data_IF_210966397956
#
_entry.id   IF_210966397956
#
_cell.length_a   1.000
_cell.length_b   1.000
_cell.length_c   1.000
_cell.angle_alpha   90.00
_cell.angle_beta   90.00
_cell.angle_gamma   90.00
#
_symmetry.space_group_name_H-M   'P 1'
#
loop_
_entity.id
_entity.type
_entity.pdbx_description
1 polymer ?
#
# COMPACT_ATOMS: atom_id res chain seq x y z
N UNK A 1 -14.00 52.45 61.73
CA UNK A 1 -13.20 52.67 63.03
C UNK A 1 -11.86 52.41 62.86
N UNK A 2 -11.04 53.68 62.64
CA UNK A 2 -10.09 53.79 63.47
C UNK A 2 -9.53 52.48 64.19
N UNK A 3 -7.77 53.03 64.17
CA UNK A 3 -6.75 54.14 63.98
C UNK A 3 -5.57 53.10 64.30
N UNK A 4 -4.71 53.72 63.29
CA UNK A 4 -3.54 54.95 63.62
C UNK A 4 -2.55 53.76 64.42
N UNK A 5 -1.08 54.14 64.14
CA UNK A 5 0.28 54.07 64.98
C UNK A 5 1.16 53.45 64.50
N UNK A 6 2.05 53.56 63.70
CA UNK A 6 2.92 54.88 63.47
C UNK A 6 4.21 54.12 64.47
N UNK A 7 5.15 53.87 64.49
CA UNK A 7 6.83 54.70 64.52
C UNK A 7 7.59 53.58 64.29
N UNK A 8 8.78 54.55 63.15
CA UNK A 8 10.11 53.55 63.35
C UNK A 8 10.88 53.80 63.63
N UNK A 9 12.43 53.53 63.06
CA UNK A 9 13.30 52.70 62.74
C UNK A 9 14.47 53.47 64.22
N UNK A 10 15.92 52.76 63.49
CA UNK A 10 16.74 52.14 63.08
C UNK A 10 17.70 51.17 63.52
N UNK A 11 18.35 50.74 62.14
CA UNK A 11 19.69 49.26 62.55
C UNK A 11 20.47 49.36 61.07
N UNK A 12 21.57 50.07 61.09
CA UNK A 12 22.43 49.64 60.01
C UNK A 12 23.08 48.28 60.26
N UNK A 13 23.37 47.53 59.05
CA UNK A 13 24.07 46.50 59.16
C UNK A 13 24.62 46.41 57.99
N UNK A 14 25.58 46.48 57.69
CA UNK A 14 26.16 46.27 56.10
C UNK A 14 26.94 44.84 56.34
N UNK A 15 26.88 43.92 55.43
CA UNK A 15 28.20 42.76 55.09
C UNK A 15 27.95 42.38 53.80
N UNK A 16 28.71 42.60 52.80
CA UNK A 16 28.89 42.42 51.57
C UNK A 16 29.03 40.97 51.43
N UNK A 17 28.07 40.54 50.51
CA UNK A 17 28.01 39.20 50.17
C UNK A 17 29.19 39.14 48.40
N UNK A 18 30.28 38.03 48.73
CA UNK A 18 30.47 38.23 47.54
C UNK A 18 30.03 37.81 46.06
N UNK A 19 30.28 38.47 44.95
CA UNK A 19 29.76 37.91 43.70
C UNK A 19 30.32 36.96 43.05
N UNK A 20 29.40 35.90 43.43
CA UNK A 20 29.78 34.94 42.79
C UNK A 20 28.68 35.07 41.55
N UNK A 21 30.22 35.39 40.47
CA UNK A 21 29.73 35.01 38.82
C UNK A 21 29.08 33.65 38.69
N UNK A 22 28.26 33.58 38.12
CA UNK A 22 27.69 31.95 37.94
C UNK A 22 28.01 32.35 36.14
N UNK A 23 29.10 31.63 35.66
CA UNK A 23 29.20 31.69 34.56
C UNK A 23 28.25 30.26 33.81
N UNK A 24 27.53 30.67 33.60
CA UNK A 24 26.90 29.93 32.51
C UNK A 24 27.56 28.84 31.41
N UNK A 25 27.49 27.92 31.16
CA UNK A 25 28.74 27.50 30.50
C UNK A 25 27.59 27.29 29.05
N UNK A 26 28.38 28.42 27.94
CA UNK A 26 27.82 28.11 26.81
C UNK A 26 27.91 26.79 26.17
N UNK A 27 26.55 26.53 25.77
CA UNK A 27 26.32 25.61 25.42
C UNK A 27 26.67 25.63 23.45
N UNK A 28 27.95 25.43 23.40
CA UNK A 28 28.45 25.10 21.86
C UNK A 28 27.41 24.67 21.00
N UNK A 29 27.17 25.10 20.07
CA UNK A 29 26.57 24.27 18.79
C UNK A 29 27.04 23.18 18.40
N UNK A 30 26.70 22.21 18.89
CA UNK A 30 26.84 20.96 18.20
C UNK A 30 26.32 20.64 16.91
N UNK A 31 27.68 21.10 15.64
CA UNK A 31 26.74 20.53 14.65
C UNK A 31 26.67 19.55 14.28
N UNK A 32 25.81 18.52 14.31
CA UNK A 32 26.00 17.32 13.87
C UNK A 32 25.12 17.40 12.85
N UNK A 33 26.42 17.22 12.14
CA UNK A 33 26.40 16.83 10.59
C UNK A 33 26.02 15.70 10.50
N UNK A 34 24.58 15.12 10.27
CA UNK A 34 23.76 13.73 10.20
C UNK A 34 23.94 14.09 8.49
N UNK A 35 25.07 13.55 8.16
CA UNK A 35 24.96 12.82 6.74
C UNK A 35 23.80 11.96 6.23
N UNK A 36 23.21 12.19 5.87
CA UNK A 36 21.82 10.94 5.87
C UNK A 36 22.04 10.60 4.10
N UNK A 37 23.14 9.63 4.45
CA UNK A 37 23.01 8.45 2.67
C UNK A 37 21.72 7.86 2.38
N UNK A 38 20.76 9.01 1.37
CA UNK A 38 19.67 8.52 0.85
C UNK A 38 20.27 7.47 -0.43
N UNK A 39 20.35 6.34 0.07
CA UNK A 39 20.44 5.34 -0.99
C UNK A 39 19.07 4.89 -1.25
N UNK A 40 18.64 4.75 -2.83
CA UNK A 40 17.49 4.44 -2.98
C UNK A 40 17.48 2.68 -2.49
N UNK A 41 16.46 2.80 -1.76
CA UNK A 41 16.29 1.74 -1.54
C UNK A 41 15.41 0.75 -2.20
N UNK A 42 15.61 0.22 -3.25
CA UNK A 42 15.25 -1.07 -3.62
C UNK A 42 15.15 -2.19 -3.07
N UNK A 43 14.30 -2.17 -2.34
CA UNK A 43 13.60 -3.62 -1.64
C UNK A 43 14.74 -4.20 -1.08
N UNK A 44 14.63 -5.03 0.33
CA UNK A 44 15.65 -6.00 0.77
C UNK A 44 16.00 -6.38 -0.15
N UNK A 45 17.49 -6.95 -0.37
CA UNK A 45 18.49 -7.58 -1.19
C UNK A 45 17.50 -9.09 -0.95
N UNK A 46 17.47 -10.14 -1.84
CA UNK A 46 17.06 -11.26 -2.05
C UNK A 46 17.24 -12.08 -0.62
N UNK A 47 16.42 -12.35 0.51
CA UNK A 47 16.92 -13.32 1.42
C UNK A 47 16.95 -12.53 2.64
N UNK A 48 17.15 -11.22 2.87
CA UNK A 48 17.05 -10.85 4.52
C UNK A 48 16.32 -10.08 4.91
N UNK A 49 15.41 -10.10 5.98
CA UNK A 49 14.53 -9.65 6.62
C UNK A 49 14.68 -7.87 6.75
N UNK A 50 13.78 -6.90 6.99
CA UNK A 50 14.05 -5.71 7.05
C UNK A 50 13.87 -5.16 8.15
N UNK A 51 14.53 -5.87 9.82
CA UNK A 51 14.32 -5.74 10.74
C UNK A 51 14.64 -4.15 11.17
N UNK A 52 13.30 -4.00 11.71
CA UNK A 52 13.09 -2.62 12.37
C UNK A 52 14.01 -2.60 13.85
N UNK A 53 14.98 -1.54 14.07
CA UNK A 53 15.37 -1.74 15.45
C UNK A 53 14.65 -1.20 16.13
N UNK A 54 14.72 -1.89 18.06
CA UNK A 54 13.71 -1.63 18.82
C UNK A 54 14.92 -0.02 18.81
N UNK A 55 13.84 0.91 19.46
CA UNK A 55 14.43 2.12 19.93
C UNK A 55 13.02 2.75 20.86
N UNK A 56 13.85 3.05 22.44
CA UNK A 56 12.98 4.12 23.24
C UNK A 56 12.33 5.24 22.41
N UNK A 57 13.19 5.99 21.26
CA UNK A 57 12.25 6.48 20.48
C UNK A 57 12.11 6.73 18.95
N UNK A 58 11.02 6.51 18.53
CA UNK A 58 11.55 6.48 16.95
C UNK A 58 11.21 8.30 16.63
N UNK A 59 12.02 8.77 16.25
CA UNK A 59 12.68 10.20 15.48
C UNK A 59 11.95 9.96 14.13
N UNK A 60 11.13 10.40 13.09
CA UNK A 60 11.11 10.65 12.01
C UNK A 60 11.13 11.91 11.57
N UNK A 61 12.00 12.36 10.64
CA UNK A 61 11.77 13.71 9.72
C UNK A 61 10.66 13.52 8.82
N UNK A 62 9.45 13.72 9.04
CA UNK A 62 8.74 13.67 7.47
C UNK A 62 8.99 14.49 6.50
N UNK A 63 8.86 14.32 5.54
CA UNK A 63 9.11 15.24 4.23
C UNK A 63 8.07 14.76 3.15
N UNK A 64 6.80 15.69 3.28
CA UNK A 64 5.68 15.07 1.88
C UNK A 64 5.93 16.49 0.84
N UNK A 65 5.85 15.88 -0.02
CA UNK A 65 5.52 17.03 -1.49
C UNK A 65 4.61 16.25 -1.99
N UNK A 66 4.19 17.37 -3.23
CA UNK A 66 3.26 17.17 -4.18
C UNK A 66 3.43 17.88 -5.10
N UNK A 67 3.85 17.90 -6.13
CA UNK A 67 3.93 18.47 -7.20
C UNK A 67 3.47 18.19 -8.67
N UNK A 68 2.64 19.29 -9.43
CA UNK A 68 2.05 18.69 -11.02
C UNK A 68 3.13 18.31 -11.86
N UNK A 69 2.79 16.89 -12.45
CA UNK A 69 3.84 16.33 -13.36
C UNK A 69 4.41 17.11 -15.03
N UNK A 70 3.20 18.25 -15.37
CA UNK A 70 3.72 18.36 -16.40
C UNK A 70 4.54 19.18 -16.25
N UNK A 71 4.69 20.19 -15.46
CA UNK A 71 5.71 21.24 -15.17
C UNK A 71 6.48 21.46 -13.82
N UNK A 72 6.52 20.69 -13.49
CA UNK A 72 6.69 20.24 -11.85
C UNK A 72 6.52 21.33 -10.62
N UNK A 73 5.02 21.92 -10.98
CA UNK A 73 4.84 22.98 -10.16
C UNK A 73 4.47 22.40 -8.83
N UNK A 74 5.22 22.92 -7.51
CA UNK A 74 4.69 22.79 -6.28
C UNK A 74 3.34 22.73 -5.96
N UNK A 75 2.87 21.48 -5.29
CA UNK A 75 1.05 22.33 -4.96
C UNK A 75 1.47 22.22 -3.30
N UNK A 76 0.77 23.00 -2.61
CA UNK A 76 0.69 23.26 -1.14
C UNK A 76 -0.07 22.37 -0.68
N UNK A 77 0.34 21.42 0.22
CA UNK A 77 -0.55 19.87 0.62
C UNK A 77 -1.05 20.18 2.13
N UNK A 78 -2.42 20.22 3.24
CA UNK A 78 -1.97 20.09 4.20
C UNK A 78 -2.18 19.33 5.31
N UNK A 79 -2.77 17.97 3.67
CA UNK A 79 -2.89 16.43 4.39
C UNK A 79 -2.66 15.73 3.33
N UNK A 80 -2.61 14.63 2.92
CA UNK A 80 -2.35 13.27 1.78
C UNK A 80 -2.34 11.77 2.38
N UNK A 81 -3.28 11.39 1.96
CA UNK A 81 -3.35 10.02 1.96
C UNK A 81 -3.46 9.00 0.63
N UNK A 82 -2.41 7.81 1.07
CA UNK A 82 -2.42 7.03 -0.16
C UNK A 82 -3.06 5.28 0.33
N UNK A 83 -3.67 5.30 -0.73
CA UNK A 83 -3.68 3.59 0.15
C UNK A 83 -4.26 2.57 -1.24
N UNK A 84 -3.58 1.51 -0.58
CA UNK A 84 -3.66 0.71 -1.70
C UNK A 84 -4.12 -0.87 -1.15
N UNK A 85 -5.04 -1.69 -1.38
CA UNK A 85 -6.11 -3.22 -1.36
C UNK A 85 -5.48 -4.36 -2.34
N UNK A 86 -4.92 -5.20 -1.38
CA UNK A 86 -4.69 -6.39 -2.44
C UNK A 86 -5.92 -7.02 -3.56
N UNK A 87 -6.83 -5.78 -3.45
CA UNK A 87 -8.52 -6.57 -4.15
C UNK A 87 -8.20 -5.41 -5.10
N UNK A 88 -7.46 -3.78 -5.04
CA UNK A 88 -7.25 -2.88 -5.98
C UNK A 88 -5.93 -3.19 -7.39
N UNK A 89 -6.63 -2.79 -8.14
CA UNK A 89 -5.65 -2.38 -9.28
C UNK A 89 -5.09 -1.65 -9.11
N UNK A 90 -5.41 -0.03 -8.36
CA UNK A 90 -5.23 0.80 -8.40
C UNK A 90 -4.93 1.53 -7.22
N UNK A 91 -4.03 2.97 -6.70
CA UNK A 91 -3.74 3.73 -5.78
C UNK A 91 -5.10 4.23 -5.83
N UNK A 92 -5.52 4.38 -4.21
CA UNK A 92 -6.59 5.41 -4.14
C UNK A 92 -5.45 6.66 -3.40
N UNK A 93 -6.20 8.04 -3.41
CA UNK A 93 -5.62 9.15 -3.71
C UNK A 93 -6.68 9.95 -3.01
N UNK A 94 -6.41 10.74 -1.50
CA UNK A 94 -6.95 11.91 -1.51
C UNK A 94 -5.86 13.01 -0.78
N UNK A 95 -5.97 14.45 -1.01
CA UNK A 95 -5.56 15.27 -0.56
C UNK A 95 -6.39 16.62 -0.13
N UNK A 96 -5.74 17.26 1.06
CA UNK A 96 -6.65 18.55 1.48
C UNK A 96 -5.62 19.47 0.98
N UNK A 97 -6.05 20.77 0.10
CA UNK A 97 -4.89 21.95 -0.48
C UNK A 97 -5.87 23.44 0.24
N UNK A 98 -4.75 24.24 0.38
CA UNK A 98 -5.53 25.82 0.39
C UNK A 98 -5.93 26.32 -0.78
N UNK A 99 -7.11 27.01 -0.44
CA UNK A 99 -8.23 27.30 -1.45
C UNK A 99 -7.09 28.01 -2.16
N UNK A 100 -6.08 29.13 -2.34
CA UNK A 100 -5.26 29.46 -3.15
C UNK A 100 -4.16 28.31 -4.57
N UNK A 101 -4.61 27.13 -3.81
CA UNK A 101 -3.56 26.03 -4.75
C UNK A 101 -4.69 25.63 -5.80
N UNK A 102 -6.25 26.14 -5.80
CA UNK A 102 -7.15 25.92 -6.54
C UNK A 102 -6.59 25.43 -8.40
N UNK A 103 -6.23 26.39 -8.79
CA UNK A 103 -5.07 27.00 -10.12
C UNK A 103 -4.33 25.65 -10.90
N UNK A 104 -3.84 25.08 -9.78
CA UNK A 104 -2.63 24.08 -9.54
C UNK A 104 -3.31 22.86 -10.04
N UNK A 105 -4.69 22.83 -9.69
CA UNK A 105 -5.10 21.31 -9.57
C UNK A 105 -6.08 21.49 -10.63
N UNK A 106 -6.74 22.88 -11.16
CA UNK A 106 -8.24 22.97 -12.31
C UNK A 106 -6.91 22.21 -13.65
N UNK A 107 -7.88 21.11 -14.06
CA UNK A 107 -7.87 20.69 -15.70
C UNK A 107 -7.61 21.89 -16.33
N UNK A 108 -8.68 22.81 -16.29
CA UNK A 108 -8.52 24.06 -16.94
C UNK A 108 -9.59 23.73 -18.49
N UNK A 109 -8.80 23.85 -19.33
CA UNK A 109 -9.08 23.81 -20.83
C UNK A 109 -8.76 22.22 -21.41
N UNK A 110 -8.04 21.83 -20.88
CA UNK A 110 -6.94 20.09 -20.77
C UNK A 110 -7.64 18.99 -20.43
N UNK A 111 -7.92 18.21 -21.74
CA UNK A 111 -8.42 17.01 -21.64
C UNK A 111 -7.93 16.12 -20.23
N UNK A 112 -8.52 15.82 -19.60
CA UNK A 112 -8.51 14.77 -18.63
C UNK A 112 -8.04 15.39 -17.18
N UNK A 113 -7.50 14.37 -16.35
CA UNK A 113 -7.17 14.86 -14.51
C UNK A 113 -5.87 15.38 -14.69
N UNK A 114 -5.60 16.01 -14.25
CA UNK A 114 -3.99 16.62 -13.70
C UNK A 114 -2.93 15.28 -13.23
N UNK A 115 -2.19 15.10 -13.46
CA UNK A 115 -1.36 14.33 -12.96
C UNK A 115 -0.69 14.73 -11.56
N UNK A 116 -0.57 13.82 -10.60
CA UNK A 116 0.55 14.78 -9.76
C UNK A 116 1.59 13.74 -9.02
N UNK A 117 2.62 14.13 -9.04
CA UNK A 117 3.58 13.72 -8.34
C UNK A 117 3.54 13.62 -6.71
N UNK A 118 3.02 12.45 -6.03
CA UNK A 118 3.33 12.44 -4.31
C UNK A 118 4.26 11.86 -4.37
N UNK A 119 5.32 12.92 -3.01
CA UNK A 119 6.42 12.01 -2.29
C UNK A 119 5.93 11.98 -0.57
N UNK A 120 6.13 10.87 -0.20
CA UNK A 120 6.10 10.63 0.99
C UNK A 120 7.56 9.98 2.05
N UNK A 121 8.12 10.27 2.45
CA UNK A 121 9.86 10.37 3.32
C UNK A 121 10.42 9.62 2.07
N UNK A 122 10.35 10.24 0.81
CA UNK A 122 11.21 9.64 -0.74
C UNK A 122 10.45 8.36 -1.42
N UNK A 123 9.46 8.05 -0.94
CA UNK A 123 8.81 7.34 -1.43
C UNK A 123 7.67 7.87 -2.77
N UNK A 124 7.81 7.83 -4.30
CA UNK A 124 6.87 8.91 -4.94
C UNK A 124 5.43 7.78 -5.79
N UNK A 125 4.74 8.45 -5.74
CA UNK A 125 3.39 8.05 -6.24
C UNK A 125 2.84 8.79 -7.44
N UNK A 126 2.75 8.41 -8.59
CA UNK A 126 1.92 9.04 -9.73
C UNK A 126 0.70 9.00 -9.33
N UNK A 127 -0.30 9.95 -9.52
CA UNK A 127 -1.54 9.73 -9.30
C UNK A 127 -2.16 11.16 -9.86
N UNK A 128 -3.95 10.87 -10.18
CA UNK A 128 -4.57 11.47 -10.47
C UNK A 128 -5.49 12.12 -10.36
N UNK A 129 -6.00 13.72 -10.18
CA UNK A 129 -7.22 14.59 -9.95
C UNK A 129 -8.01 14.16 -10.39
N UNK A 130 -8.90 13.11 -10.07
CA UNK A 130 -10.15 13.09 -10.71
C UNK A 130 -11.31 13.80 -10.29
N UNK A 131 -11.23 14.02 -8.88
CA UNK A 131 -12.47 15.05 -8.00
C UNK A 131 -11.85 16.19 -7.57
N UNK A 132 -12.51 17.18 -7.80
CA UNK A 132 -11.72 18.63 -6.93
C UNK A 132 -13.46 19.17 -6.26
N UNK A 133 -13.02 19.43 -5.05
CA UNK A 133 -14.23 19.73 -4.34
C UNK A 133 -13.74 20.73 -3.55
N UNK A 134 -14.39 21.75 -3.61
CA UNK A 134 -14.31 23.43 -2.96
C UNK A 134 -15.11 23.43 -1.51
N UNK A 135 -14.58 23.54 -0.70
CA UNK A 135 -15.51 23.55 0.84
C UNK A 135 -15.00 25.43 1.55
N UNK A 136 -15.95 26.10 1.88
CA UNK A 136 -15.65 27.55 1.82
C UNK A 136 -16.65 27.78 3.06
N UNK A 137 -15.99 28.13 4.38
CA UNK A 137 -17.39 28.57 5.45
C UNK A 137 -16.44 29.74 5.39
N UNK A 138 -16.84 30.40 6.74
CA UNK A 138 -16.96 31.93 6.61
C UNK A 138 -15.51 32.02 7.79
N UNK A 139 -14.27 32.83 6.94
CA UNK A 139 -12.72 32.74 7.54
C UNK A 139 -12.09 31.41 6.96
N UNK A 140 -12.56 30.75 6.53
CA UNK A 140 -11.75 29.88 5.88
C UNK A 140 -12.43 29.06 4.42
N UNK A 141 -11.22 28.84 3.43
CA UNK A 141 -11.72 28.04 2.31
C UNK A 141 -10.43 26.63 2.27
N UNK A 142 -11.18 25.15 2.07
CA UNK A 142 -10.06 24.66 1.34
C UNK A 142 -10.47 23.64 0.13
N UNK A 143 -9.63 22.79 -0.73
CA UNK A 143 -9.77 22.17 -1.23
C UNK A 143 -9.61 20.84 -1.52
N UNK A 144 -10.48 19.87 -1.45
CA UNK A 144 -10.26 18.30 -1.40
C UNK A 144 -10.48 17.90 -3.18
N UNK A 145 -9.27 17.05 -2.57
CA UNK A 145 -9.49 16.55 -4.52
C UNK A 145 -9.26 15.35 -4.18
N UNK A 146 -9.50 14.32 -4.74
CA UNK A 146 -9.14 12.98 -4.55
C UNK A 146 -9.40 12.00 -5.94
N UNK A 147 -8.99 11.10 -5.97
CA UNK A 147 -8.33 10.45 -7.29
C UNK A 147 -7.59 9.26 -7.19
N UNK A 148 -7.17 8.38 -8.32
CA UNK A 148 -6.73 7.17 -8.79
C UNK A 148 -4.89 7.46 -9.10
N UNK A 149 -4.58 6.10 -8.39
CA UNK A 149 -3.07 6.07 -9.24
C UNK A 149 -2.90 6.17 -10.77
N UNK A 150 -1.89 5.87 -11.67
CA UNK A 150 -1.79 6.22 -13.06
C UNK A 150 -2.42 5.42 -13.67
N UNK A 151 -2.56 4.27 -13.40
CA UNK A 151 -3.23 2.62 -13.22
C UNK A 151 -4.51 2.86 -14.09
N UNK A 152 -5.27 4.21 -13.57
CA UNK A 152 -6.81 4.34 -13.81
C UNK A 152 -6.78 4.73 -14.92
N UNK A 153 -5.98 5.37 -15.73
CA UNK A 153 -6.09 5.37 -17.30
C UNK A 153 -6.15 4.25 -18.40
N UNK A 154 -5.93 2.79 -17.42
CA UNK A 154 -6.90 1.59 -18.13
C UNK A 154 -8.02 1.34 -18.37
N UNK A 155 -8.37 2.17 -16.84
CA UNK A 155 -9.70 1.79 -16.72
C UNK A 155 -11.56 3.55 -17.37
N UNK A 156 -12.33 2.69 -16.67
CA UNK A 156 -13.17 4.01 -17.32
C UNK A 156 -13.34 5.04 -16.07
N UNK A 157 -12.90 6.16 -16.37
CA UNK A 157 -14.04 6.65 -17.77
C UNK A 157 -13.08 6.87 -18.92
N UNK A 158 -11.34 6.61 -18.17
CA UNK A 158 -10.45 7.17 -19.67
C UNK A 158 -10.25 6.02 -20.56
N UNK A 159 -10.85 5.18 -20.12
CA UNK A 159 -10.39 3.62 -20.90
C UNK A 159 -11.80 3.29 -21.77
N UNK A 160 -11.88 3.16 -22.85
CA UNK A 160 -13.14 2.95 -23.57
C UNK A 160 -13.40 1.55 -23.64
N UNK A 161 -14.78 0.72 -22.98
CA UNK A 161 -14.88 -0.81 -23.24
C UNK A 161 -14.57 -1.32 -24.54
N UNK A 162 -13.96 -2.61 -24.63
CA UNK A 162 -13.59 -3.18 -25.63
C UNK A 162 -13.95 -4.73 -25.88
N UNK A 163 -13.67 -5.60 -26.87
CA UNK A 163 -13.90 -6.91 -26.56
C UNK A 163 -12.71 -7.37 -27.54
N UNK A 164 -12.50 -8.38 -25.87
CA UNK A 164 -10.73 -8.86 -26.14
C UNK A 164 -10.60 -10.26 -26.19
N UNK A 165 -10.74 -11.08 -27.33
CA UNK A 165 -10.36 -12.01 -27.33
C UNK A 165 -9.20 -12.91 -28.19
N UNK A 166 -8.72 -14.00 -27.67
CA UNK A 166 -7.80 -14.79 -28.34
C UNK A 166 -8.16 -15.56 -29.65
N UNK A 167 -7.52 -15.16 -30.80
CA UNK A 167 -7.72 -15.68 -31.65
C UNK A 167 -7.28 -16.94 -32.68
N UNK A 168 -5.78 -16.51 -31.92
CA UNK A 168 -4.92 -18.01 -31.77
C UNK A 168 -4.31 -18.32 -30.52
N UNK A 169 -3.62 -19.55 -30.14
CA UNK A 169 -3.39 -19.92 -28.64
C UNK A 169 -2.33 -18.93 -28.42
N UNK A 170 -2.32 -19.03 -26.78
CA UNK A 170 -1.12 -17.76 -26.37
C UNK A 170 -0.98 -18.44 -24.98
N UNK A 171 0.27 -17.67 -24.44
CA UNK A 171 0.16 -17.83 -22.60
C UNK A 171 -0.91 -17.13 -22.08
N UNK A 172 -0.81 -17.32 -21.02
CA UNK A 172 -1.71 -16.27 -20.33
C UNK A 172 -0.72 -14.86 -19.98
N UNK A 173 0.30 -14.68 -20.06
CA UNK A 173 1.37 -13.83 -19.78
C UNK A 173 1.29 -12.95 -21.37
N UNK A 174 1.24 -13.83 -22.48
CA UNK A 174 1.31 -12.93 -23.66
C UNK A 174 -0.06 -12.58 -23.93
N UNK A 175 -1.58 -13.04 -23.23
CA UNK A 175 -2.57 -12.42 -23.56
C UNK A 175 -2.53 -11.01 -23.11
N UNK A 176 -1.86 -11.07 -21.67
CA UNK A 176 -1.83 -9.65 -20.98
C UNK A 176 -1.13 -8.71 -21.97
N UNK A 177 -0.02 -9.28 -22.83
CA UNK A 177 0.47 -8.09 -23.58
C UNK A 177 -0.11 -7.78 -25.21
N UNK A 178 -0.41 -8.57 -25.44
CA UNK A 178 -1.99 -8.83 -26.58
C UNK A 178 -3.47 -7.41 -26.19
N UNK A 179 -3.68 -7.69 -24.82
CA UNK A 179 -4.72 -6.71 -24.22
C UNK A 179 -4.43 -5.41 -23.87
N UNK A 180 -3.00 -5.30 -24.16
CA UNK A 180 -2.30 -3.91 -24.00
C UNK A 180 -1.97 -3.23 -25.25
N UNK A 181 -2.06 -4.23 -26.27
CA UNK A 181 -1.91 -3.65 -27.95
C UNK A 181 -3.30 -3.31 -28.43
N UNK A 182 -3.34 -1.97 -28.94
CA UNK A 182 -4.53 -1.57 -29.91
C UNK A 182 -4.12 -1.11 -31.15
N UNK A 183 -4.62 -1.91 -32.27
CA UNK A 183 -4.18 -2.35 -33.94
C UNK A 183 -2.92 -3.04 -34.35
N UNK A 184 -1.94 -3.59 -33.17
CA UNK A 184 -0.56 -3.95 -33.06
C UNK A 184 0.14 -2.81 -32.30
N UNK A 185 -0.58 -1.18 -31.71
CA UNK A 185 0.93 -0.91 -31.26
C UNK A 185 0.31 -1.04 -29.51
N UNK A 186 1.13 -0.98 -28.78
CA UNK A 186 1.34 -1.07 -27.39
C UNK A 186 1.06 0.42 -26.75
N UNK A 187 0.20 0.04 -25.98
CA UNK A 187 -0.42 1.34 -25.21
C UNK A 187 1.02 1.88 -23.89
N UNK A 188 2.39 1.33 -23.96
CA UNK A 188 3.42 1.99 -23.50
C UNK A 188 3.19 1.21 -21.42
N UNK A 189 2.72 0.22 -21.41
CA UNK A 189 2.05 -0.42 -20.45
C UNK A 189 2.95 -1.84 -20.59
N UNK A 190 3.84 -2.13 -19.81
CA UNK A 190 4.66 -3.22 -18.91
C UNK A 190 3.81 -4.56 -17.98
N UNK A 191 4.02 -5.61 -17.71
CA UNK A 191 3.24 -6.50 -17.19
C UNK A 191 5.01 -7.05 -16.49
N UNK A 192 4.86 -6.90 -15.54
CA UNK A 192 5.78 -8.12 -14.38
C UNK A 192 5.06 -8.83 -13.94
N UNK A 193 5.12 -10.64 -14.42
CA UNK A 193 4.17 -11.62 -14.32
C UNK A 193 5.22 -12.42 -13.86
N UNK A 194 3.88 -12.84 -11.89
CA UNK A 194 4.75 -13.23 -10.92
C UNK A 194 3.99 -14.79 -10.69
N UNK A 195 3.39 -15.09 -11.66
CA UNK A 195 2.62 -16.73 -11.93
C UNK A 195 3.21 -17.65 -12.13
N UNK A 196 2.90 -18.61 -12.01
CA UNK A 196 3.11 -19.88 -13.12
C UNK A 196 2.43 -19.89 -14.61
N UNK A 197 3.34 -19.38 -15.57
CA UNK A 197 2.81 -19.44 -16.72
C UNK A 197 1.83 -20.93 -17.66
N UNK A 198 0.60 -20.52 -18.15
CA UNK A 198 -0.34 -21.14 -18.73
C UNK A 198 -0.42 -21.22 -20.19
N UNK A 199 -0.96 -22.22 -21.01
CA UNK A 199 -1.38 -21.70 -22.26
C UNK A 199 -3.02 -21.81 -22.07
N UNK A 200 -3.41 -20.78 -22.69
CA UNK A 200 -4.94 -20.56 -23.46
C UNK A 200 -5.04 -20.78 -25.09
N UNK A 201 -6.18 -21.65 -25.34
CA UNK A 201 -6.24 -22.26 -26.58
C UNK A 201 -6.69 -20.93 -27.34
N UNK A 202 -7.15 -20.67 -28.63
CA UNK A 202 -7.51 -20.17 -29.47
C UNK A 202 -8.76 -20.44 -28.73
N UNK A 203 -9.93 -19.00 -29.07
CA UNK A 203 -10.92 -18.99 -28.82
C UNK A 203 -11.63 -19.22 -26.99
N UNK A 204 -10.54 -19.18 -26.04
CA UNK A 204 -11.17 -19.97 -24.81
C UNK A 204 -11.16 -18.61 -24.30
N UNK A 205 -10.54 -17.34 -24.56
CA UNK A 205 -10.48 -15.85 -23.54
C UNK A 205 -11.14 -14.95 -24.57
N UNK A 206 -12.23 -14.75 -24.23
CA UNK A 206 -13.78 -13.48 -24.48
C UNK A 206 -13.77 -12.65 -23.06
N UNK A 207 -13.61 -11.45 -23.22
CA UNK A 207 -13.93 -10.18 -22.39
C UNK A 207 -14.73 -9.00 -23.01
N UNK A 208 -15.80 -8.76 -22.69
CA UNK A 208 -16.16 -7.11 -23.01
C UNK A 208 -15.58 -6.32 -21.28
N UNK A 209 -15.32 -5.23 -21.87
CA UNK A 209 -14.55 -4.06 -20.75
C UNK A 209 -13.69 -3.11 -20.52
N UNK A 210 -12.97 -3.02 -19.75
CA UNK A 210 -11.70 -1.96 -20.34
C UNK A 210 -10.48 -2.79 -20.05
N UNK A 211 -9.28 -2.37 -20.41
CA UNK A 211 -8.36 -3.13 -20.32
C UNK A 211 -7.53 -3.79 -18.77
N UNK A 212 -8.01 -3.13 -18.30
CA UNK A 212 -7.74 -2.95 -16.56
C UNK A 212 -8.62 -4.50 -16.26
N UNK A 213 -10.15 -4.85 -16.45
CA UNK A 213 -11.01 -5.67 -16.35
C UNK A 213 -10.51 -6.88 -17.21
N UNK A 214 -10.21 -6.69 -18.26
CA UNK A 214 -9.63 -8.10 -18.91
C UNK A 214 -8.20 -8.50 -18.38
N UNK A 215 -7.03 -7.40 -17.97
CA UNK A 215 -6.32 -7.89 -17.22
C UNK A 215 -6.31 -8.65 -15.76
N UNK A 216 -7.34 -7.85 -15.50
CA UNK A 216 -8.06 -8.53 -14.00
C UNK A 216 -8.42 -10.28 -13.93
N UNK A 217 -9.42 -10.07 -14.78
CA UNK A 217 -9.66 -11.67 -15.48
C UNK A 217 -8.79 -12.52 -15.85
N UNK A 218 -7.89 -12.38 -16.41
CA UNK A 218 -6.65 -12.76 -16.95
C UNK A 218 -5.85 -13.88 -15.37
N UNK A 219 -5.40 -12.53 -14.49
CA UNK A 219 -4.88 -12.77 -13.14
C UNK A 219 -5.60 -13.70 -12.34
N UNK A 220 -6.50 -13.25 -12.54
CA UNK A 220 -8.05 -13.99 -11.31
C UNK A 220 -8.14 -15.34 -11.29
N UNK A 221 -8.21 -15.82 -12.82
CA UNK A 221 -7.88 -17.14 -13.47
C UNK A 221 -7.61 -18.20 -12.85
N UNK A 222 -6.37 -17.94 -12.18
CA UNK A 222 -4.54 -18.38 -11.38
C UNK A 222 -5.51 -17.75 -9.88
N UNK A 223 -5.96 -17.47 -9.74
CA UNK A 223 -6.04 -16.73 -8.17
C UNK A 223 -4.72 -15.76 -7.97
N UNK A 224 -4.17 -14.98 -9.00
CA UNK A 224 -3.97 -13.85 -8.81
C UNK A 224 -4.41 -12.04 -8.77
N UNK A 225 -3.61 -11.13 -8.75
CA UNK A 225 -4.18 -9.90 -8.23
C UNK A 225 -3.41 -9.24 -9.22
N UNK A 226 -4.05 -8.17 -9.67
CA UNK A 226 -3.13 -7.13 -10.58
C UNK A 226 -2.68 -5.97 -9.26
N UNK A 227 -1.06 -5.36 -9.28
CA UNK A 227 -0.74 -4.45 -8.19
C UNK A 227 -0.06 -3.62 -9.09
N UNK A 228 -0.17 -2.19 -8.54
CA UNK A 228 0.45 -1.06 -9.72
C UNK A 228 1.57 -0.54 -9.13
N UNK A 229 2.57 -0.35 -9.68
CA UNK A 229 3.81 0.25 -9.58
C UNK A 229 3.42 1.47 -9.35
N UNK A 230 3.99 1.80 -8.15
CA UNK A 230 3.32 3.76 -7.84
C UNK A 230 3.74 4.65 -8.48
N UNK A 231 4.93 4.43 -9.42
CA UNK A 231 5.42 5.42 -10.70
C UNK A 231 5.42 5.05 -12.04
N UNK A 232 5.85 4.07 -12.28
CA UNK A 232 6.26 3.33 -13.61
C UNK A 232 4.81 2.87 -14.41
N UNK A 233 4.86 2.94 -15.84
CA UNK A 233 3.61 2.05 -16.45
C UNK A 233 3.25 0.97 -16.78
N UNK A 234 3.91 0.10 -15.45
CA UNK A 234 4.08 -1.37 -15.25
C UNK A 234 2.79 -1.81 -13.96
N UNK A 235 2.23 -3.07 -14.47
CA UNK A 235 1.97 -3.49 -13.21
C UNK A 235 2.33 -4.81 -13.21
N UNK A 236 2.09 -5.22 -11.87
CA UNK A 236 2.67 -6.24 -11.11
C UNK A 236 1.50 -7.25 -10.85
N UNK A 237 1.61 -8.28 -12.09
CA UNK A 237 0.72 -9.54 -11.12
C UNK A 237 0.70 -10.94 -10.40
N UNK A 238 0.45 -10.77 -9.25
CA UNK A 238 0.87 -11.48 -8.12
C UNK A 238 0.12 -12.35 -7.91
N UNK A 239 0.41 -13.72 -7.20
CA UNK A 239 -0.64 -14.83 -6.41
C UNK A 239 -1.13 -13.75 -4.92
N UNK A 240 -2.47 -14.19 -5.04
CA UNK A 240 -3.05 -13.56 -3.80
C UNK A 240 -2.42 -14.18 -2.25
N UNK A 241 -2.18 -15.64 -2.33
CA UNK A 241 -0.70 -16.20 -1.47
C UNK A 241 0.31 -16.64 -1.58
N UNK A 242 1.42 -16.20 -2.10
CA UNK A 242 2.51 -16.19 -2.73
C UNK A 242 3.15 -17.60 -2.27
N UNK A 243 2.87 -17.87 -0.67
CA UNK A 243 3.09 -19.13 0.25
C UNK A 243 2.04 -18.90 0.52
N UNK A 244 1.34 -20.26 1.07
CA UNK A 244 0.02 -20.63 1.14
C UNK A 244 0.33 -20.96 2.77
N UNK A 245 -0.62 -20.48 3.32
CA UNK A 245 -0.50 -20.39 5.13
C UNK A 245 0.21 -21.23 5.88
N UNK A 246 -0.02 -22.59 5.79
CA UNK A 246 0.47 -23.67 6.25
C UNK A 246 1.77 -24.37 5.77
N UNK A 247 2.59 -23.28 4.80
CA UNK A 247 3.71 -23.43 4.58
C UNK A 247 4.35 -22.08 5.56
N UNK A 248 3.84 -20.96 5.92
CA UNK A 248 4.30 -20.06 6.84
C UNK A 248 5.48 -20.17 7.89
N UNK A 249 5.23 -21.22 8.09
CA UNK A 249 6.25 -21.21 9.57
C UNK A 249 7.61 -21.57 9.28
N UNK A 250 8.10 -21.88 7.82
CA UNK A 250 9.51 -21.66 7.39
C UNK A 250 9.78 -20.90 6.55
N UNK A 251 8.86 -19.21 6.56
CA UNK A 251 8.89 -18.02 5.62
C UNK A 251 9.64 -17.47 6.58
N UNK A 252 10.54 -16.73 5.89
CA UNK A 252 11.64 -15.66 6.19
C UNK A 252 10.73 -14.49 6.31
N UNK A 253 10.35 -13.32 7.25
CA UNK A 253 9.60 -12.09 6.85
C UNK A 253 10.27 -11.52 6.00
N UNK A 254 9.49 -10.14 5.15
CA UNK A 254 9.63 -8.76 4.49
C UNK A 254 10.51 -8.06 5.68
N UNK A 255 9.43 -8.09 6.82
CA UNK A 255 9.89 -6.90 7.73
C UNK A 255 9.60 -7.29 8.86
N UNK A 256 10.57 -7.06 9.91
CA UNK A 256 10.35 -7.52 11.53
C UNK A 256 9.93 -6.16 12.18
N UNK A 257 8.68 -6.18 12.70
CA UNK A 257 8.32 -4.77 13.38
C UNK A 257 8.11 -4.97 14.79
N UNK A 258 9.15 -5.01 15.56
CA UNK A 258 8.94 -4.69 17.01
C UNK A 258 7.44 -4.18 17.73
N UNK A 259 7.55 -4.51 18.72
CA UNK A 259 5.96 -3.75 19.42
C UNK A 259 6.49 -2.62 19.54
N UNK A 260 7.21 -1.74 20.04
CA UNK A 260 7.64 -0.46 19.75
C UNK A 260 7.47 0.44 19.10
N UNK A 261 7.27 -0.08 17.70
CA UNK A 261 7.27 0.60 16.75
C UNK A 261 5.70 0.85 16.44
N UNK A 262 5.04 -0.24 16.95
CA UNK A 262 3.33 -0.19 16.76
C UNK A 262 2.78 0.66 17.32
N UNK A 263 2.36 2.19 17.40
CA UNK A 263 1.87 3.08 17.87
C UNK A 263 0.12 2.43 18.28
N UNK A 264 -0.02 1.79 17.72
CA UNK A 264 -1.83 1.24 17.61
C UNK A 264 -1.93 -0.35 16.98
N UNK A 265 -2.81 -1.46 17.72
CA UNK A 265 -2.92 -2.62 17.36
C UNK A 265 -4.75 -2.52 17.35
N UNK A 266 -5.25 -3.57 16.30
CA UNK A 266 -6.43 -3.87 16.50
C UNK A 266 -6.51 -5.17 15.65
N UNK A 267 -7.08 -5.92 16.66
CA UNK A 267 -7.61 -7.40 15.76
C UNK A 267 -8.63 -7.99 16.06
N UNK A 268 -9.34 -8.43 14.85
CA UNK A 268 -10.30 -9.21 14.50
C UNK A 268 -10.16 -10.32 14.35
N UNK A 269 -10.79 -11.74 14.96
CA UNK A 269 -11.01 -12.82 14.84
C UNK A 269 -11.90 -13.45 13.64
N UNK A 270 -11.52 -13.83 12.86
CA UNK A 270 -13.10 -14.37 11.94
C UNK A 270 -12.76 -16.15 11.49
N UNK A 271 -13.82 -16.70 11.70
CA UNK A 271 -13.97 -17.93 11.30
C UNK A 271 -14.72 -18.27 10.02
N UNK A 272 -14.06 -19.06 9.19
CA UNK A 272 -14.43 -19.44 8.05
C UNK A 272 -13.97 -20.80 7.70
N UNK A 273 -14.99 -21.39 6.59
CA UNK A 273 -15.31 -23.05 6.65
C UNK A 273 -13.36 -23.26 6.41
N UNK A 274 -13.23 -24.53 7.10
CA UNK A 274 -11.84 -24.69 7.01
C UNK A 274 -11.76 -26.03 5.87
N UNK A 275 -12.44 -25.28 4.11
CA UNK A 275 -11.67 -26.56 3.33
C UNK A 275 -10.66 -26.60 3.44
N UNK A 276 -10.26 -28.16 2.59
CA UNK A 276 -8.98 -28.66 2.36
C UNK A 276 -9.00 -29.43 1.30
N UNK A 277 -10.20 -29.32 0.19
CA UNK A 277 -10.15 -30.03 -1.58
C UNK A 277 -10.82 -28.52 -2.05
N UNK A 278 -10.98 -28.39 -2.70
CA UNK A 278 -11.58 -27.72 -4.19
C UNK A 278 -11.55 -28.28 -5.67
N UNK A 279 -12.25 -28.16 -6.47
CA UNK A 279 -12.49 -28.68 -7.41
C UNK A 279 -12.65 -27.53 -8.28
N UNK A 280 -11.15 -27.66 -9.57
CA UNK A 280 -11.52 -26.19 -10.26
C UNK A 280 -11.49 -26.37 -11.87
N UNK A 281 -12.46 -26.04 -12.46
CA UNK A 281 -12.66 -26.24 -14.11
C UNK A 281 -12.52 -25.16 -14.83
N UNK A 282 -12.03 -25.68 -16.15
CA UNK A 282 -11.94 -25.23 -17.42
C UNK A 282 -13.70 -25.18 -18.00
N UNK A 283 -13.82 -23.78 -18.89
CA UNK A 283 -15.40 -24.16 -19.28
C UNK A 283 -15.61 -25.34 -20.57
N UNK A 284 -15.22 -24.56 -21.55
CA UNK A 284 -15.81 -25.71 -22.87
C UNK A 284 -14.26 -25.92 -23.01
N UNK A 285 -13.06 -25.56 -23.10
CA UNK A 285 -11.78 -26.31 -23.38
C UNK A 285 -10.96 -26.73 -22.06
N UNK A 286 -10.64 -27.13 -21.47
CA UNK A 286 -9.90 -27.06 -19.99
C UNK A 286 -9.74 -28.50 -19.40
N UNK A 287 -9.22 -28.28 -18.06
CA UNK A 287 -8.79 -29.24 -16.72
C UNK A 287 -10.17 -29.28 -16.13
N UNK A 288 -10.20 -30.42 -15.74
CA UNK A 288 -10.81 -30.24 -14.44
C UNK A 288 -10.07 -31.08 -13.11
N UNK A 289 -9.40 -29.70 -12.54
CA UNK A 289 -8.61 -29.88 -11.38
C UNK A 289 -8.81 -30.20 -10.15
N UNK A 290 -8.47 -31.06 -9.43
CA UNK A 290 -8.62 -31.02 -8.11
C UNK A 290 -7.16 -30.63 -7.03
N UNK A 291 -7.70 -29.94 -5.90
CA UNK A 291 -6.90 -29.21 -5.74
C UNK A 291 -7.00 -29.82 -3.92
N UNK A 292 -6.49 -30.50 -3.47
CA UNK A 292 -6.42 -31.29 -1.98
C UNK A 292 -5.10 -30.08 -1.11
N UNK A 293 -5.38 -29.65 0.01
CA UNK A 293 -4.15 -29.57 0.87
C UNK A 293 -3.56 -30.72 1.37
N UNK A 294 -2.16 -30.77 1.27
CA UNK A 294 -1.17 -31.62 1.94
C UNK A 294 -1.29 -32.07 3.01
N UNK A 295 -1.26 -33.22 3.45
CA UNK A 295 -1.65 -33.98 4.90
C UNK A 295 -3.01 -33.41 5.32
N UNK A 296 -4.06 -34.02 4.46
CA UNK A 296 -5.57 -33.56 5.08
C UNK A 296 -6.27 -34.53 4.52
N UNK A 297 -7.34 -34.89 4.80
CA UNK A 297 -8.16 -36.01 4.34
C UNK A 297 -8.49 -35.28 2.67
N UNK A 298 -8.82 -34.45 2.83
CA UNK A 298 -10.06 -33.41 1.62
C UNK A 298 -11.22 -34.02 1.60
N UNK A 299 -11.43 -33.90 2.77
CA UNK A 299 -13.38 -33.86 3.41
C UNK A 299 -14.21 -33.20 3.04
N UNK A 300 -13.40 -31.96 3.42
CA UNK A 300 -14.08 -31.01 3.59
C UNK A 300 -13.97 -30.16 2.11
N UNK A 301 -14.86 -29.88 1.75
CA UNK A 301 -14.93 -29.18 -0.29
C UNK A 301 -15.62 -27.59 -0.20
N UNK A 302 -14.14 -26.92 -0.60
CA UNK A 302 -15.01 -25.64 -1.12
C UNK A 302 -16.24 -26.02 -2.51
N UNK A 303 -16.56 -24.83 -2.94
CA UNK A 303 -17.63 -24.39 -3.72
C UNK A 303 -16.12 -24.75 -5.26
N UNK A 304 -16.85 -25.35 -6.27
CA UNK A 304 -16.29 -25.62 -7.32
C UNK A 304 -16.30 -24.31 -8.31
N UNK A 305 -15.05 -24.04 -8.34
CA UNK A 305 -15.15 -23.01 -9.32
C UNK A 305 -14.86 -23.34 -10.77
N UNK A 306 -15.62 -22.70 -11.74
CA UNK A 306 -15.28 -22.70 -13.39
C UNK A 306 -14.81 -21.39 -14.14
N UNK A 307 -13.94 -21.39 -14.97
CA UNK A 307 -13.56 -20.14 -14.97
C UNK A 307 -12.78 -20.64 -16.71
N UNK A 308 -13.08 -20.22 -17.71
CA UNK A 308 -12.92 -20.21 -19.25
C UNK A 308 -11.10 -20.54 -19.56
N UNK A 309 -10.58 -19.58 -18.26
CA UNK A 309 -9.08 -19.58 -18.62
C UNK A 309 -8.45 -20.52 -17.61
N UNK A 310 -9.16 -21.44 -17.18
CA UNK A 310 -8.75 -22.46 -16.41
C UNK A 310 -8.34 -23.86 -17.39
N UNK A 311 -7.09 -23.71 -18.29
CA UNK A 311 -7.42 -24.42 -19.46
C UNK A 311 -6.13 -25.61 -19.16
N UNK A 312 -4.93 -25.49 -18.08
CA UNK A 312 -3.98 -26.50 -17.74
C UNK A 312 -3.90 -26.58 -16.28
N UNK A 313 -3.00 -27.00 -16.18
CA UNK A 313 -2.95 -27.37 -15.01
C UNK A 313 -2.45 -27.18 -13.69
N UNK A 314 -1.54 -26.05 -14.25
CA UNK A 314 -0.80 -25.10 -13.15
C UNK A 314 -1.87 -24.14 -13.03
N UNK A 315 -2.59 -23.48 -13.96
CA UNK A 315 -3.55 -22.56 -13.72
C UNK A 315 -4.70 -23.18 -12.63
N UNK A 316 -5.61 -23.92 -12.22
CA UNK A 316 -6.33 -24.80 -11.57
C UNK A 316 -5.40 -24.74 -10.73
N UNK A 317 -4.25 -25.49 -10.51
CA UNK A 317 -3.37 -25.64 -9.01
C UNK A 317 -3.63 -24.16 -8.31
N UNK A 318 -3.19 -23.16 -9.07
CA UNK A 318 -2.96 -21.75 -8.55
C UNK A 318 -3.93 -21.26 -7.95
N UNK A 319 -4.90 -21.48 -9.14
CA UNK A 319 -6.13 -20.85 -8.04
C UNK A 319 -6.85 -22.08 -6.91
N UNK A 320 -6.60 -23.46 -7.27
CA UNK A 320 -6.75 -23.77 -6.13
C UNK A 320 -6.35 -23.86 -4.50
N UNK A 321 -5.11 -23.42 -4.70
CA UNK A 321 -4.40 -22.65 -3.92
C UNK A 321 -4.85 -21.69 -3.06
N UNK A 322 -5.36 -20.31 -3.94
CA UNK A 322 -5.88 -19.15 -3.58
C UNK A 322 -7.24 -19.39 -3.01
N UNK A 323 -7.78 -20.76 -3.33
CA UNK A 323 -9.47 -20.63 -2.71
C UNK A 323 -9.07 -21.63 -1.25
N UNK A 324 -8.39 -22.49 -1.70
CA UNK A 324 -8.23 -22.95 0.44
C UNK A 324 -7.02 -22.47 0.90
N UNK A 325 -6.05 -21.38 0.41
CA UNK A 325 -6.14 -20.74 1.52
C UNK A 325 -6.33 -19.71 2.50
N UNK A 326 -7.39 -19.08 1.54
CA UNK A 326 -8.76 -18.43 2.41
C UNK A 326 -9.67 -19.06 3.18
N UNK A 327 -9.19 -20.05 3.93
CA UNK A 327 -10.35 -20.83 4.71
C UNK A 327 -9.61 -20.70 6.34
N UNK A 328 -10.74 -21.34 7.09
CA UNK A 328 -10.21 -21.65 8.28
C UNK A 328 -10.38 -20.82 8.92
N UNK A 329 -9.48 -20.68 10.57
CA UNK A 329 -9.48 -19.50 11.68
C UNK A 329 -8.55 -18.46 11.18
N UNK A 330 -8.93 -17.49 10.73
CA UNK A 330 -8.27 -16.29 10.30
C UNK A 330 -7.99 -14.68 11.43
N UNK A 331 -6.98 -14.05 11.19
CA UNK A 331 -6.58 -13.10 12.10
C UNK A 331 -6.51 -11.63 11.27
N UNK A 332 -7.01 -10.54 11.24
CA UNK A 332 -7.02 -9.50 10.71
C UNK A 332 -7.06 -8.60 11.89
N UNK A 333 -5.82 -7.83 11.60
CA UNK A 333 -4.76 -7.49 12.23
C UNK A 333 -4.98 -5.83 11.80
N UNK A 334 -4.81 -5.03 12.58
CA UNK A 334 -4.80 -3.55 11.58
C UNK A 334 -3.58 -3.10 12.57
N UNK A 335 -2.27 -2.78 12.25
CA UNK A 335 -1.05 -2.02 12.52
C UNK A 335 -0.95 -1.10 12.34
N UNK A 336 -1.06 0.40 13.00
CA UNK A 336 -0.35 1.48 12.91
C UNK A 336 1.02 1.79 13.20
N UNK A 337 1.62 2.69 12.26
CA UNK A 337 2.99 2.76 12.66
C UNK A 337 3.33 4.08 11.98
N UNK A 338 4.85 4.90 12.51
CA UNK A 338 5.54 5.77 11.86
C UNK A 338 5.88 5.37 10.06
N UNK A 339 6.35 6.01 9.29
CA UNK A 339 6.73 5.48 8.18
C UNK A 339 8.16 6.06 7.96
N UNK A 340 9.06 4.81 8.71
CA UNK A 340 9.87 5.29 9.15
C UNK A 340 11.45 4.91 8.15
N UNK A 341 12.30 5.65 7.47
CA UNK A 341 13.44 5.09 6.57
C UNK A 341 13.51 3.73 6.41
N UNK A 342 13.53 2.50 7.29
CA UNK A 342 14.06 1.56 6.88
C UNK A 342 12.77 0.81 6.63
N UNK A 343 11.58 1.08 6.28
CA UNK A 343 10.74 0.49 5.90
C UNK A 343 10.15 0.96 4.50
N UNK A 344 10.10 2.58 4.46
CA UNK A 344 9.05 2.98 3.80
C UNK A 344 7.36 2.47 3.91
N UNK A 345 6.64 2.96 2.80
CA UNK A 345 5.64 2.14 2.78
C UNK A 345 5.33 0.87 2.31
N UNK A 346 4.70 -0.02 3.54
CA UNK A 346 4.94 -1.25 2.91
C UNK A 346 3.98 -1.89 2.33
N UNK A 347 3.86 -2.27 1.34
CA UNK A 347 3.38 -2.79 0.03
C UNK A 347 2.28 -3.83 0.31
N UNK A 348 1.26 -3.95 -0.19
CA UNK A 348 0.44 -5.26 -0.21
C UNK A 348 1.13 -6.40 -0.54
N UNK A 349 1.18 -7.54 0.01
CA UNK A 349 1.62 -8.52 -0.64
C UNK A 349 3.07 -9.39 0.20
N UNK A 350 3.47 -7.97 0.97
CA UNK A 350 4.47 -8.26 1.83
C UNK A 350 4.39 -9.30 3.16
N UNK A 351 5.10 -9.69 3.48
CA UNK A 351 5.36 -10.44 4.64
C UNK A 351 5.86 -10.03 5.86
N UNK A 352 5.11 -9.66 7.01
CA UNK A 352 5.81 -8.54 8.44
C UNK A 352 5.39 -9.74 9.43
N UNK A 353 6.04 -9.77 9.96
CA UNK A 353 6.42 -10.38 11.64
C UNK A 353 6.33 -9.10 12.55
N UNK A 354 4.91 -9.47 13.61
CA UNK A 354 4.61 -8.40 14.56
C UNK A 354 4.67 -9.12 15.86
N UNK A 355 4.45 -8.27 16.85
CA UNK A 355 3.80 -9.13 17.90
C UNK A 355 2.66 -8.95 18.63
N UNK A 356 2.15 -9.80 18.96
CA UNK A 356 0.68 -9.71 19.74
C UNK A 356 0.77 -10.11 21.04
N UNK A 357 1.02 -9.24 22.15
CA UNK A 357 1.27 -9.28 23.11
C UNK A 357 2.55 -10.19 23.76
N UNK A 358 2.67 -11.70 23.85
CA UNK A 358 3.90 -12.58 24.10
C UNK A 358 3.92 -13.36 23.16
N UNK A 359 3.30 -13.13 22.19
CA UNK A 359 3.61 -14.39 21.10
C UNK A 359 3.81 -13.72 19.97
N UNK A 360 4.97 -14.37 19.15
CA UNK A 360 5.51 -13.43 17.61
C UNK A 360 4.25 -14.48 16.37
N UNK A 361 3.78 -13.56 15.80
CA UNK A 361 2.89 -13.77 14.45
C UNK A 361 3.33 -13.06 13.03
N UNK A 362 3.49 -14.34 12.12
CA UNK A 362 3.65 -13.63 11.04
C UNK A 362 2.41 -13.70 10.32
N UNK A 363 2.35 -12.56 9.66
CA UNK A 363 1.36 -12.33 8.81
C UNK A 363 1.76 -11.58 7.38
N UNK A 364 0.46 -11.98 6.26
CA UNK A 364 0.75 -11.11 4.99
C UNK A 364 0.10 -9.53 4.83
N UNK A 365 0.59 -8.94 4.74
CA UNK A 365 -0.31 -7.59 4.21
C UNK A 365 -1.42 -7.22 3.56
N UNK A 366 -1.95 -7.10 3.31
CA UNK A 366 -3.61 -6.90 2.72
C UNK A 366 -4.11 -5.37 2.10
N UNK A 367 -3.40 -4.70 2.67
CA UNK A 367 -3.67 -2.98 2.55
C UNK A 367 -2.52 -2.68 3.46
N UNK A 368 -2.81 -1.20 2.92
CA UNK A 368 -1.99 -0.51 3.09
C UNK A 368 -2.10 1.14 2.63
N UNK A 369 -2.63 1.87 4.06
CA UNK A 369 -2.94 3.02 3.79
C UNK A 369 -1.77 4.33 4.98
N UNK A 370 -1.11 4.89 3.98
CA UNK A 370 -0.10 6.04 3.98
C UNK A 370 -1.00 7.57 4.57
N UNK A 371 -0.91 7.89 5.70
CA UNK A 371 -1.92 9.39 5.98
C UNK A 371 -0.66 9.88 6.25
N UNK A 372 -0.26 11.20 5.50
CA UNK A 372 0.45 12.74 5.57
C UNK A 372 -0.17 13.67 6.18
N UNK A 373 0.16 13.83 7.68
CA UNK A 373 -0.24 15.39 7.56
C UNK A 373 0.86 15.73 8.88
N UNK A 374 0.68 16.99 8.48
CA UNK A 374 1.97 18.01 9.28
C UNK A 374 1.98 18.10 10.92
N UNK A 375 2.69 17.45 11.60
CA UNK A 375 4.34 17.54 11.45
C UNK A 375 3.82 15.65 11.33
N UNK A 376 2.80 15.11 11.16
CA UNK A 376 3.23 13.09 11.72
C UNK A 376 2.88 12.57 10.29
N UNK A 377 3.47 11.28 9.95
CA UNK A 377 3.16 10.58 8.41
C UNK A 377 3.51 9.23 9.58
N UNK A 378 1.77 8.43 9.14
CA UNK A 378 1.35 7.31 9.75
C UNK A 378 1.70 6.09 8.22
N UNK A 379 1.62 4.55 8.36
CA UNK A 379 0.45 4.02 7.86
C UNK A 379 0.26 2.92 8.74
N UNK A 380 -0.81 2.71 7.75
CA UNK A 380 -1.95 1.61 8.73
C UNK A 380 -1.81 0.60 7.89
N UNK A 381 -1.33 -1.16 8.29
CA UNK A 381 -1.49 -1.99 7.54
C UNK A 381 -2.68 -2.85 8.24
N UNK A 382 -3.18 -3.31 7.12
CA UNK A 382 -3.93 -4.37 7.25
C UNK A 382 -3.53 -5.92 7.25
N UNK A 383 -3.02 -6.13 7.92
CA UNK A 383 -2.11 -7.78 7.95
C UNK A 383 -3.26 -9.38 8.32
N UNK A 384 -3.12 -10.22 7.20
CA UNK A 384 -4.16 -10.92 7.14
C UNK A 384 -2.95 -12.02 7.93
N UNK A 385 -2.98 -12.82 9.63
CA UNK A 385 -2.93 -14.09 9.79
C UNK A 385 -3.49 -15.31 10.28
N UNK A 386 -3.06 -16.39 10.51
CA UNK A 386 -3.51 -17.43 10.97
C UNK A 386 -3.38 -17.81 12.60
N UNK A 387 -4.79 -18.53 13.15
CA UNK A 387 -4.85 -18.80 14.46
C UNK A 387 -4.20 -20.05 14.59
#
# INVERSE_FOLDING_TARGET
CRGRGDTGPPGRGSRSAPSGRVVSPALAPASAHLLFFCENHTGPPDGEPVVVPIRRVYFVINNVTLHRVPDGAEVPVFNLSLSLDAASWTWGFEASLPASAEYLVDPGAASGPVELLASVNGTAFRVLAENISRERTFGDASIRISGRGRTAVLAAPYAPAMTFSNAEGRTARQLMDEVLTVNGVPLGWSVDWGLTDWNVPAGAFAHQGTWIEALAAIAGAAGGYLMPHPTAQSLRVRHRYPVAPWEWGSLTPDFVLPVDAVARESVRWLEKPAYNRVFVSGQEVGVLGQVTRAGTAGNVLAPMVVDALITEAPAARQRGIAILSDTGRQIEVSLRLPVLAETGIIEPGAFVEYQDGSVTRLGLVRATQGQAGFPEVWQTLGVQAYA
#
